data_IF_237338000887
#
_entry.id   IF_237338000887
#
_cell.length_a   1.000
_cell.length_b   1.000
_cell.length_c   1.000
_cell.angle_alpha   90.00
_cell.angle_beta   90.00
_cell.angle_gamma   90.00
#
_symmetry.space_group_name_H-M   'P 1'
#
loop_
_entity.id
_entity.type
_entity.pdbx_description
1 polymer ?
#
# COMPACT_ATOMS: atom_id res chain seq x y z
N UNK A 1 -1.06 19.55 -6.64
CA UNK A 1 -2.08 19.27 -7.27
C UNK A 1 -1.66 18.18 -7.85
N UNK A 2 -2.16 16.48 -7.85
CA UNK A 2 -1.56 15.40 -8.45
C UNK A 2 -2.83 14.91 -9.89
N UNK A 3 -1.59 14.97 -10.87
CA UNK A 3 -2.20 14.82 -12.34
C UNK A 3 -2.13 13.25 -12.57
N UNK A 4 -3.53 13.05 -12.59
CA UNK A 4 -3.75 11.52 -12.45
C UNK A 4 -4.29 11.53 -14.02
N UNK A 5 -3.68 10.34 -14.18
CA UNK A 5 -3.86 9.63 -15.77
C UNK A 5 -5.50 9.29 -16.19
N UNK A 6 -6.03 9.98 -16.69
CA UNK A 6 -7.48 9.27 -17.20
C UNK A 6 -7.67 7.62 -16.55
N UNK A 7 -6.87 6.74 -17.27
CA UNK A 7 -6.85 5.58 -16.98
C UNK A 7 -6.93 5.18 -15.53
N UNK A 8 -5.90 6.27 -14.39
CA UNK A 8 -6.25 6.19 -12.90
C UNK A 8 -7.29 6.78 -12.71
N UNK A 9 -8.36 7.72 -13.00
CA UNK A 9 -9.37 8.16 -12.56
C UNK A 9 -10.62 7.30 -12.77
N UNK A 10 -10.54 6.34 -13.75
CA UNK A 10 -11.50 5.62 -14.29
C UNK A 10 -11.63 4.43 -13.16
N UNK A 11 -10.20 3.94 -12.60
CA UNK A 11 -10.07 3.00 -11.71
C UNK A 11 -10.57 3.38 -10.10
N UNK A 12 -10.17 4.47 -10.19
CA UNK A 12 -10.55 4.85 -8.74
C UNK A 12 -12.46 5.28 -8.48
N UNK A 13 -12.83 5.49 -9.89
CA UNK A 13 -14.30 5.69 -9.63
C UNK A 13 -15.08 4.38 -9.74
N UNK A 14 -14.33 3.22 -10.25
CA UNK A 14 -14.66 1.69 -10.17
C UNK A 14 -14.02 1.01 -8.59
N UNK A 15 -13.71 2.10 -7.64
CA UNK A 15 -13.16 1.40 -6.51
C UNK A 15 -14.35 1.92 -5.73
N UNK A 16 -14.57 3.44 -5.89
CA UNK A 16 -15.63 3.76 -4.99
C UNK A 16 -17.36 3.61 -5.14
N UNK A 17 -17.69 3.01 -6.36
CA UNK A 17 -18.65 2.07 -6.05
C UNK A 17 -18.37 0.87 -5.83
N UNK A 18 -17.75 -0.05 -5.01
CA UNK A 18 -17.55 -1.32 -4.54
C UNK A 18 -17.35 -0.89 -2.64
N UNK A 19 -17.27 0.10 -2.63
CA UNK A 19 -16.67 0.69 -1.30
C UNK A 19 -17.65 0.23 -0.19
N UNK A 20 -18.87 0.24 -0.79
CA UNK A 20 -20.17 -0.57 0.24
C UNK A 20 -20.10 -1.88 1.00
N UNK A 21 -20.31 -2.36 -0.64
CA UNK A 21 -19.78 -4.20 -0.38
C UNK A 21 -18.30 -4.51 0.24
N UNK A 22 -17.33 -4.00 -0.17
CA UNK A 22 -15.87 -4.13 0.57
C UNK A 22 -15.95 -3.86 2.51
N UNK A 23 -16.82 -2.51 2.63
CA UNK A 23 -17.05 -2.77 3.49
C UNK A 23 -17.53 -3.34 4.73
N UNK A 24 -18.98 -4.35 4.15
CA UNK A 24 -19.43 -5.01 4.61
C UNK A 24 -18.95 -6.57 4.87
N UNK A 25 -17.92 -6.82 3.66
CA UNK A 25 -17.38 -7.92 3.66
C UNK A 25 -15.93 -7.97 4.88
N UNK A 26 -15.23 -6.84 4.94
CA UNK A 26 -14.28 -6.16 6.12
C UNK A 26 -14.39 -6.44 7.47
N UNK A 27 -16.50 -6.31 7.36
CA UNK A 27 -16.94 -6.05 8.55
C UNK A 27 -17.28 -7.96 9.54
N UNK A 28 -17.46 -8.07 7.98
CA UNK A 28 -17.76 -10.17 8.15
C UNK A 28 -16.64 -10.98 8.44
N UNK A 29 -14.88 -10.55 7.89
CA UNK A 29 -13.97 -10.95 7.93
C UNK A 29 -13.93 -10.60 10.01
N UNK A 30 -14.01 -8.91 10.36
CA UNK A 30 -13.05 -8.84 11.31
C UNK A 30 -14.10 -9.73 12.69
N UNK A 31 -15.71 -9.87 12.50
CA UNK A 31 -16.28 -10.76 13.13
C UNK A 31 -16.04 -12.21 13.02
N UNK A 32 -15.46 -13.03 12.11
CA UNK A 32 -15.26 -14.11 11.55
C UNK A 32 -14.08 -14.71 12.70
N UNK A 33 -12.94 -13.98 13.50
CA UNK A 33 -12.19 -14.15 13.82
C UNK A 33 -11.22 -14.56 13.04
N UNK A 34 -10.52 -14.77 11.73
CA UNK A 34 -9.76 -15.13 11.18
C UNK A 34 -8.94 -13.40 11.12
N UNK A 35 -7.43 -14.18 11.45
CA UNK A 35 -6.87 -13.55 11.59
C UNK A 35 -6.56 -12.40 9.89
N UNK A 36 -6.60 -11.11 9.83
CA UNK A 36 -6.51 -10.38 8.40
C UNK A 36 -5.22 -9.42 8.34
N UNK A 37 -4.85 -9.58 6.79
CA UNK A 37 -3.63 -8.37 6.47
C UNK A 37 -4.15 -7.63 5.78
N UNK A 38 -4.06 -6.46 5.39
CA UNK A 38 -4.27 -5.31 4.50
C UNK A 38 -3.64 -5.48 3.59
N UNK A 39 -3.73 -4.97 2.20
CA UNK A 39 -2.24 -5.32 1.08
C UNK A 39 -2.59 -4.02 0.13
N UNK A 40 -1.69 -3.28 0.32
CA UNK A 40 -1.58 -2.20 -0.76
C UNK A 40 -0.89 -2.38 -1.97
N UNK A 41 -1.16 -2.67 -3.01
CA UNK A 41 -0.53 -3.05 -4.13
C UNK A 41 -1.60 -2.21 -4.96
N UNK A 42 -1.30 -2.64 -6.44
CA UNK A 42 -1.72 -2.59 -7.86
C UNK A 42 -2.81 -3.79 -7.92
N UNK A 43 -3.49 -4.65 -7.36
CA UNK A 43 -4.31 -5.72 -7.54
C UNK A 43 -5.60 -5.08 -8.36
N UNK A 44 -5.78 -6.43 -9.01
CA UNK A 44 -7.04 -6.33 -10.05
C UNK A 44 -6.84 -5.25 -11.31
N UNK A 45 -6.07 -4.39 -11.80
CA UNK A 45 -5.63 -4.02 -12.62
C UNK A 45 -4.60 -4.56 -13.37
N UNK A 46 -4.99 -5.96 -14.05
CA UNK A 46 -4.21 -6.49 -15.11
C UNK A 46 -2.52 -6.29 -14.99
N UNK A 47 -2.02 -5.91 -13.84
CA UNK A 47 -0.44 -5.67 -13.81
C UNK A 47 -0.36 -7.04 -13.18
N UNK A 48 0.28 -8.28 -14.49
CA UNK A 48 0.62 -9.04 -13.73
C UNK A 48 1.92 -9.38 -12.93
N UNK A 49 2.44 -8.32 -12.77
CA UNK A 49 3.79 -8.50 -11.59
C UNK A 49 3.28 -7.96 -10.58
N UNK A 50 2.10 -7.38 -10.21
CA UNK A 50 1.35 -6.98 -9.04
C UNK A 50 0.98 -8.25 -8.82
N UNK A 51 -0.21 -8.79 -9.43
CA UNK A 51 -0.67 -9.89 -9.33
C UNK A 51 -0.38 -10.93 -9.08
N UNK A 52 0.94 -11.16 -9.57
CA UNK A 52 1.85 -12.51 -9.40
C UNK A 52 2.38 -12.84 -7.81
N UNK A 53 3.13 -11.02 -7.52
CA UNK A 53 3.51 -10.97 -5.91
C UNK A 53 2.72 -11.01 -4.87
N UNK A 54 1.09 -10.66 -5.10
CA UNK A 54 -0.14 -11.13 -4.53
C UNK A 54 -0.51 -12.37 -4.02
N UNK A 55 -0.28 -12.98 -5.17
CA UNK A 55 -1.07 -14.39 -5.17
C UNK A 55 0.18 -15.03 -4.10
N UNK A 56 1.18 -14.76 -4.67
CA UNK A 56 2.63 -15.50 -4.03
C UNK A 56 2.90 -15.13 -2.49
N UNK A 57 2.33 -14.06 -2.03
CA UNK A 57 2.53 -13.37 -0.31
C UNK A 57 1.18 -14.19 0.17
N UNK A 58 -0.39 -14.23 -0.67
CA UNK A 58 -0.94 -14.89 0.05
C UNK A 58 -1.16 -16.22 0.31
N UNK A 59 -0.18 -17.15 -0.67
CA UNK A 59 0.23 -18.37 -0.64
C UNK A 59 1.35 -18.78 0.64
N UNK A 60 2.18 -17.79 0.97
CA UNK A 60 3.48 -17.84 1.95
C UNK A 60 2.53 -17.46 3.30
N UNK A 61 1.63 -16.65 3.35
CA UNK A 61 0.75 -16.75 4.54
C UNK A 61 -1.12 -17.33 4.68
N UNK A 62 -1.04 -18.29 4.35
CA UNK A 62 -2.28 -19.52 4.50
C UNK A 62 -3.09 -19.26 5.60
N UNK A 63 -2.93 -18.71 7.28
CA UNK A 63 -3.72 -18.73 7.82
C UNK A 63 -4.15 -17.22 8.29
N UNK A 64 -3.63 -16.04 7.07
CA UNK A 64 -4.92 -14.96 7.13
C UNK A 64 -4.83 -14.99 6.10
N UNK A 65 -6.39 -14.23 6.29
CA UNK A 65 -7.10 -13.56 5.16
C UNK A 65 -6.03 -12.16 4.54
N UNK A 66 -5.68 -12.61 3.34
CA UNK A 66 -4.92 -11.32 2.61
C UNK A 66 -5.76 -10.45 1.47
N UNK A 67 -5.88 -9.09 1.91
CA UNK A 67 -7.37 -8.32 1.79
C UNK A 67 -6.61 -6.85 0.61
N UNK A 68 -6.96 -7.03 -0.78
CA UNK A 68 -6.43 -5.62 -1.28
C UNK A 68 -6.85 -4.37 -0.55
N UNK A 69 -6.46 -3.56 -0.64
CA UNK A 69 -7.09 -2.12 0.07
C UNK A 69 -6.75 -1.30 -0.90
N UNK A 70 -8.22 -0.33 -0.30
CA UNK A 70 -8.63 0.56 -2.05
C UNK A 70 -7.23 1.60 -2.11
N UNK A 71 -7.36 2.12 -2.87
CA UNK A 71 -6.60 3.85 -2.78
C UNK A 71 -7.45 4.75 -1.87
N UNK A 72 -6.31 5.85 -0.96
CA UNK A 72 -6.68 6.17 -0.03
C UNK A 72 -8.13 7.26 0.31
N UNK A 73 -8.58 7.71 -0.95
CA UNK A 73 -9.73 7.95 -0.98
C UNK A 73 -11.15 7.17 -0.57
N UNK A 74 -10.74 6.05 -1.11
CA UNK A 74 -12.08 5.10 -0.83
C UNK A 74 -11.73 4.41 0.46
N UNK A 75 -10.42 3.99 0.85
CA UNK A 75 -10.07 3.32 1.82
C UNK A 75 -10.84 4.62 3.40
N UNK A 76 -10.82 5.89 3.06
CA UNK A 76 -10.71 6.63 3.96
C UNK A 76 -12.33 6.92 4.04
N UNK A 77 -13.25 6.54 3.09
CA UNK A 77 -14.55 6.65 2.75
C UNK A 77 -14.63 4.62 4.28
N UNK A 78 -14.03 4.23 3.83
CA UNK A 78 -14.81 2.76 4.36
C UNK A 78 -14.37 2.80 5.33
N UNK A 79 -13.41 3.54 6.33
CA UNK A 79 -12.42 3.78 7.67
C UNK A 79 -13.59 4.81 8.13
N UNK A 80 -14.58 5.94 7.68
CA UNK A 80 -15.69 6.47 8.28
C UNK A 80 -16.58 5.39 8.52
N UNK A 81 -16.68 4.65 7.42
CA UNK A 81 -17.58 3.97 7.84
C UNK A 81 -17.15 2.44 8.87
N UNK A 82 -16.08 2.44 9.46
CA UNK A 82 -15.46 1.77 10.66
C UNK A 82 -15.30 0.74 9.66
N UNK A 83 -14.96 0.25 8.83
CA UNK A 83 -14.34 -0.98 8.03
C UNK A 83 -12.46 -0.53 7.65
N UNK A 84 -12.36 0.48 7.85
CA UNK A 84 -11.01 0.78 7.40
C UNK A 84 -9.51 0.15 7.74
N UNK A 85 -8.43 0.35 7.24
CA UNK A 85 -7.08 -0.45 7.78
C UNK A 85 -7.10 -0.95 9.04
N UNK A 86 -7.96 0.02 10.04
CA UNK A 86 -7.85 -0.32 11.69
C UNK A 86 -8.55 -1.13 12.09
N UNK A 87 -9.31 -2.26 11.46
CA UNK A 87 -9.39 -3.78 11.54
C UNK A 87 -8.86 -4.62 11.14
N UNK A 88 -7.34 -4.68 10.43
CA UNK A 88 -6.52 -5.83 10.12
C UNK A 88 -5.28 -5.61 11.21
N UNK A 89 -5.00 -6.63 11.52
CA UNK A 89 -3.46 -7.53 12.58
C UNK A 89 -2.68 -6.02 11.83
N UNK A 90 -2.10 -6.32 10.38
CA UNK A 90 -1.18 -5.75 9.48
C UNK A 90 -1.29 -5.63 8.58
N UNK A 91 -0.37 -4.30 7.97
CA UNK A 91 -0.98 -3.79 6.56
C UNK A 91 0.74 -4.24 5.48
N UNK A 92 0.58 -5.03 4.43
CA UNK A 92 1.79 -5.02 3.50
C UNK A 92 1.98 -3.94 2.79
N UNK A 93 2.75 -3.38 2.35
CA UNK A 93 3.03 -2.68 0.92
C UNK A 93 3.61 -3.68 -0.26
N UNK A 94 2.92 -4.23 -0.99
CA UNK A 94 3.70 -4.86 -1.86
C UNK A 94 4.54 -4.87 -2.85
N UNK A 95 5.21 -5.74 -3.52
CA UNK A 95 6.88 -4.72 -4.05
C UNK A 95 6.03 -4.17 -5.63
N UNK A 96 6.55 -4.04 -6.92
CA UNK A 96 6.52 -2.82 -7.54
C UNK A 96 7.48 -1.95 -7.35
N UNK A 97 6.96 -0.68 -8.09
CA UNK A 97 7.12 0.88 -7.51
C UNK A 97 6.40 1.75 -6.79
N UNK A 98 5.85 1.07 -5.58
CA UNK A 98 4.44 1.63 -5.14
C UNK A 98 5.03 2.93 -4.00
N UNK A 99 6.65 2.71 -3.91
CA UNK A 99 6.83 4.39 -2.92
C UNK A 99 6.87 5.37 -3.88
N UNK A 100 5.82 5.54 -4.10
CA UNK A 100 5.37 7.19 -4.98
C UNK A 100 4.00 7.89 -4.35
N UNK A 101 3.72 8.97 -4.97
CA UNK A 101 2.79 10.21 -4.61
C UNK A 101 1.26 9.55 -4.64
N UNK A 102 1.13 8.52 -5.69
CA UNK A 102 -0.17 7.72 -5.45
C UNK A 102 -0.58 6.76 -4.78
N UNK A 103 0.36 6.72 -3.97
CA UNK A 103 0.34 4.99 -2.51
C UNK A 103 0.83 6.01 -1.38
N UNK A 104 1.61 7.12 -1.03
CA UNK A 104 1.42 7.78 0.28
C UNK A 104 0.57 7.99 1.20
N UNK A 105 -0.49 8.34 0.34
CA UNK A 105 -1.84 8.85 0.84
C UNK A 105 -2.46 7.60 1.69
N UNK A 106 -2.33 6.32 0.94
CA UNK A 106 -2.89 4.97 1.61
C UNK A 106 -2.10 4.44 2.66
N UNK A 107 -0.49 4.71 2.43
CA UNK A 107 0.47 4.46 3.73
C UNK A 107 0.59 4.88 4.82
N UNK A 108 -0.02 6.67 5.03
CA UNK A 108 -0.39 7.92 6.04
C UNK A 108 -1.20 7.01 6.23
N UNK A 109 -2.80 6.85 5.76
CA UNK A 109 -3.90 6.30 6.73
C UNK A 109 -3.55 5.17 7.30
N UNK A 110 -3.09 4.46 6.97
CA UNK A 110 -2.47 3.07 7.70
C UNK A 110 -1.74 3.50 8.95
N UNK A 111 -0.94 4.53 8.65
CA UNK A 111 -0.20 5.12 9.94
C UNK A 111 -1.02 5.34 11.28
N UNK A 112 -1.80 6.69 10.15
CA UNK A 112 -3.07 7.42 11.18
C UNK A 112 -4.19 6.45 11.79
N UNK A 113 -3.95 5.37 11.43
CA UNK A 113 -5.20 4.29 12.22
C UNK A 113 -4.01 3.16 13.34
N UNK A 114 -2.89 3.45 13.61
CA UNK A 114 -2.16 2.56 14.43
C UNK A 114 -1.82 1.37 14.06
N UNK A 115 -2.28 1.27 12.63
CA UNK A 115 -1.70 -0.19 12.29
C UNK A 115 -0.53 -0.88 11.56
N UNK A 116 0.46 -1.69 11.91
CA UNK A 116 1.82 -2.19 11.62
C UNK A 116 1.34 -2.27 10.01
N UNK A 117 2.59 -1.40 9.23
CA UNK A 117 2.70 -1.16 7.99
C UNK A 117 4.03 -2.27 8.16
N UNK A 118 4.38 -3.08 6.73
CA UNK A 118 5.43 -3.69 6.63
C UNK A 118 5.66 -3.84 4.88
N UNK A 119 6.95 -3.16 4.83
CA UNK A 119 7.33 -2.76 3.28
C UNK A 119 7.81 -4.04 2.92
N UNK A 120 7.47 -4.57 1.82
CA UNK A 120 7.62 -5.91 1.37
C UNK A 120 8.72 -6.06 -0.26
N UNK A 121 9.45 -5.40 -0.25
CA UNK A 121 10.63 -5.39 -1.72
C UNK A 121 9.91 -4.82 -2.92
N UNK A 122 9.47 -3.63 -2.22
CA UNK A 122 8.51 -2.45 -3.20
C UNK A 122 9.83 -1.05 -3.87
N UNK A 123 9.79 -0.84 -4.81
CA UNK A 123 10.63 -0.25 -5.83
C UNK A 123 10.27 1.35 -4.79
N UNK A 124 11.14 2.41 -4.96
CA UNK A 124 11.08 3.60 -4.43
C UNK A 124 11.30 5.00 -5.92
N UNK A 125 10.48 5.76 -6.21
CA UNK A 125 10.62 6.39 -7.68
C UNK A 125 9.20 6.70 -7.91
N UNK A 126 9.50 7.31 -9.29
CA UNK A 126 8.12 6.98 -10.13
C UNK A 126 7.76 6.07 -10.83
N UNK A 127 6.51 5.56 -10.96
CA UNK A 127 5.68 4.81 -11.91
C UNK A 127 6.16 4.84 -13.43
N UNK A 128 7.24 4.58 -13.63
CA UNK A 128 7.75 5.08 -15.49
C UNK A 128 8.56 5.49 -15.25
N UNK A 129 9.56 5.78 -15.97
CA UNK A 129 11.27 6.26 -16.31
C UNK A 129 10.91 7.79 -17.20
N UNK A 130 9.83 8.45 -16.79
CA UNK A 130 9.12 9.92 -17.18
C UNK A 130 9.20 10.71 -16.28
N UNK A 131 8.53 10.51 -15.03
CA UNK A 131 8.44 11.48 -13.85
C UNK A 131 9.74 11.78 -13.28
N UNK A 132 9.20 13.04 -12.99
CA UNK A 132 10.60 13.66 -11.71
C UNK A 132 10.19 13.26 -10.74
N UNK A 133 11.59 12.97 -9.84
CA UNK A 133 11.51 12.60 -8.72
C UNK A 133 10.79 14.10 -7.42
N UNK A 134 9.43 13.92 -6.96
CA UNK A 134 8.82 15.01 -5.97
C UNK A 134 9.46 14.74 -4.67
N UNK A 135 10.26 15.80 -4.28
CA UNK A 135 11.24 15.63 -2.81
C UNK A 135 10.12 15.72 -1.85
N UNK A 136 8.99 16.42 -1.79
CA UNK A 136 7.89 16.22 -0.53
C UNK A 136 7.46 14.65 -0.64
N UNK A 137 7.34 14.05 -1.97
CA UNK A 137 6.66 12.73 -1.48
C UNK A 137 8.13 11.88 -0.80
N UNK A 138 9.22 11.61 -0.92
CA UNK A 138 9.93 10.90 -1.19
C UNK A 138 10.10 10.97 0.29
N UNK A 139 10.24 12.40 0.55
CA UNK A 139 10.20 12.89 2.54
C UNK A 139 9.30 12.29 2.94
N UNK A 140 8.10 12.18 2.78
CA UNK A 140 6.84 11.21 3.14
C UNK A 140 7.14 9.68 3.38
N UNK A 141 7.95 9.38 2.57
CA UNK A 141 8.13 7.89 2.48
C UNK A 141 9.20 7.79 3.60
N UNK A 142 10.36 8.81 3.32
CA UNK A 142 11.44 8.44 4.40
C UNK A 142 10.92 7.90 5.46
N UNK A 143 10.15 9.60 6.31
CA UNK A 143 9.70 9.49 7.72
C UNK A 143 9.06 8.42 8.27
N UNK A 144 7.97 7.72 7.16
CA UNK A 144 7.11 6.79 7.13
C UNK A 144 8.09 5.65 7.65
N UNK A 145 8.75 4.71 6.96
CA UNK A 145 9.93 3.95 6.74
C UNK A 145 10.56 3.83 8.28
N UNK A 146 10.99 5.37 8.78
CA UNK A 146 11.48 5.40 10.13
C UNK A 146 10.80 4.67 11.41
N UNK A 147 9.51 4.73 11.15
CA UNK A 147 8.36 4.07 11.70
C UNK A 147 8.17 2.98 11.71
N UNK A 148 8.09 2.06 10.68
CA UNK A 148 7.76 0.83 10.69
C UNK A 148 8.70 -0.52 11.08
N UNK A 149 7.95 -1.58 11.08
CA UNK A 149 8.66 -2.74 11.94
C UNK A 149 9.94 -3.37 10.83
N UNK A 150 9.40 -3.05 9.44
CA UNK A 150 10.28 -3.31 8.48
C UNK A 150 10.03 -2.62 7.15
N UNK A 151 11.12 -2.40 7.18
CA UNK A 151 11.63 -1.53 5.51
C UNK A 151 12.26 -1.77 4.42
N UNK A 152 11.45 -3.11 3.68
CA UNK A 152 12.27 -4.31 2.82
C UNK A 152 12.04 -2.91 1.44
N UNK A 153 13.00 -3.35 0.49
CA UNK A 153 12.92 -2.77 -1.17
C UNK A 153 13.46 -3.37 -1.80
N UNK A 154 13.55 -2.99 -3.37
CA UNK A 154 13.36 -4.77 -4.27
C UNK A 154 15.15 -4.48 -4.78
N UNK A 155 15.86 -3.44 -4.46
CA UNK A 155 17.20 -3.38 -4.80
C UNK A 155 18.41 -2.25 -4.09
N UNK A 156 19.34 -2.12 -4.44
CA UNK A 156 20.71 -1.30 -3.70
C UNK A 156 20.18 0.31 -4.30
N UNK A 157 19.39 0.39 -5.50
CA UNK A 157 18.99 1.67 -6.27
C UNK A 157 17.70 2.34 -5.04
N UNK A 158 17.10 1.86 -4.71
CA UNK A 158 15.83 1.97 -3.96
C UNK A 158 16.60 2.33 -2.87
N UNK A 159 17.28 1.75 -1.96
CA UNK A 159 17.40 1.81 -0.97
C UNK A 159 18.21 3.00 -1.18
N UNK A 160 19.62 3.43 -1.93
CA UNK A 160 20.17 4.78 -1.65
C UNK A 160 19.74 5.67 -2.15
N UNK A 161 18.40 5.67 -2.31
CA UNK A 161 17.07 6.90 -2.81
C UNK A 161 16.76 7.56 -1.39
N UNK A 162 16.30 6.36 -0.63
CA UNK A 162 15.64 6.57 0.71
C UNK A 162 16.85 6.65 1.41
N UNK A 163 18.02 6.14 1.73
CA UNK A 163 19.02 6.80 2.66
C UNK A 163 19.51 7.93 2.55
N UNK A 164 19.65 8.86 1.06
CA UNK A 164 20.04 10.03 0.50
C UNK A 164 18.43 10.81 1.46
N UNK A 165 17.90 10.51 1.44
CA UNK A 165 16.61 11.01 2.03
C UNK A 165 16.11 10.76 3.44
N UNK A 166 17.35 9.98 4.55
CA UNK A 166 17.69 10.05 5.97
C UNK A 166 16.83 8.72 6.33
N UNK A 167 16.67 7.60 5.54
CA UNK A 167 16.27 6.59 5.77
C UNK A 167 17.36 5.20 6.18
N UNK A 168 18.86 5.12 6.92
CA UNK A 168 19.39 4.42 6.81
C UNK A 168 19.22 2.85 6.81
N UNK A 169 18.23 2.49 7.75
CA UNK A 169 17.73 1.29 7.78
C UNK A 169 16.94 0.46 7.30
N UNK A 170 17.29 0.58 6.20
CA UNK A 170 16.36 -0.57 4.57
C UNK A 170 16.78 -1.19 4.23
N UNK A 171 16.62 -2.54 4.30
CA UNK A 171 16.86 -3.67 3.80
C UNK A 171 16.79 -4.37 2.38
N UNK A 172 17.88 -4.73 1.30
CA UNK A 172 17.56 -4.74 0.42
C UNK A 172 16.70 -6.25 0.64
N UNK A 173 15.68 -7.03 -0.32
CA UNK A 173 15.14 -8.44 -0.30
C UNK A 173 14.86 -8.64 -1.66
#
# INVERSE_FOLDING_TARGET
>A
MLSYDRSTIVHFAKDLVRTPFTAVNRRLLRAGRIGAVGYIGWVGHSNLGDEAMFEQIKAAFPDFELVPLLPEPGERLISHLGAGPGIFDAVLLGGGTLMNCDFIGIAQLVREQSVPLFVVGTGVGSPGFSRPENGDCLDAWARLCQSVPLAGVRGPYSRDILERAGTPDVRVI
#
